data_IF_049966036835
#
_entry.id   IF_049966036835
#
_cell.length_a   1.000
_cell.length_b   1.000
_cell.length_c   1.000
_cell.angle_alpha   90.00
_cell.angle_beta   90.00
_cell.angle_gamma   90.00
#
_symmetry.space_group_name_H-M   'P 1'
#
loop_
_entity.id
_entity.type
_entity.pdbx_description
1 polymer ?
#
# COMPACT_ATOMS: atom_id res chain seq x y z
N UNK A 1 13.25 3.87 -14.69
CA UNK A 1 12.09 2.94 -15.38
C UNK A 1 11.32 3.21 -15.83
N UNK A 2 11.29 5.03 -15.95
CA UNK A 2 10.22 6.05 -16.65
C UNK A 2 9.88 5.59 -18.08
N UNK A 3 11.65 6.11 -18.62
CA UNK A 3 12.17 6.29 -19.91
C UNK A 3 12.07 4.82 -20.52
N UNK A 4 11.92 3.93 -20.42
CA UNK A 4 11.79 2.64 -20.93
C UNK A 4 10.72 2.11 -22.08
N UNK A 5 9.47 2.72 -20.95
CA UNK A 5 8.17 2.45 -21.53
C UNK A 5 7.38 3.14 -22.86
N UNK A 6 8.18 4.27 -22.72
CA UNK A 6 7.36 5.56 -23.56
C UNK A 6 7.62 5.06 -25.18
N UNK A 7 8.87 4.37 -25.30
CA UNK A 7 9.55 4.01 -26.46
C UNK A 7 9.01 2.30 -26.76
N UNK A 8 8.40 2.00 -26.13
CA UNK A 8 7.70 0.54 -26.38
C UNK A 8 6.30 0.66 -27.34
N UNK A 9 6.92 0.25 -28.71
CA UNK A 9 5.73 0.21 -29.80
C UNK A 9 5.55 -1.25 -29.26
N UNK A 10 4.36 -1.64 -29.63
CA UNK A 10 3.51 -2.63 -28.81
C UNK A 10 2.55 -3.20 -30.58
N UNK A 11 2.69 -4.74 -30.83
CA UNK A 11 2.49 -5.10 -31.88
C UNK A 11 0.98 -4.82 -32.48
N UNK A 12 -0.06 -5.18 -31.56
CA UNK A 12 -1.30 -5.10 -31.28
C UNK A 12 -1.21 -4.66 -29.92
N UNK A 13 -2.76 -4.06 -30.07
CA UNK A 13 -3.70 -3.64 -28.30
C UNK A 13 -3.71 -5.21 -27.28
N UNK A 14 -3.68 -6.27 -27.82
CA UNK A 14 -3.28 -7.22 -26.94
C UNK A 14 -2.24 -7.59 -25.85
N UNK A 15 -1.01 -7.20 -27.16
CA UNK A 15 0.51 -7.18 -26.16
C UNK A 15 0.49 -6.15 -25.38
N UNK A 16 0.04 -5.05 -26.01
CA UNK A 16 -0.31 -3.50 -24.79
C UNK A 16 -0.85 -3.73 -23.48
N UNK A 17 -2.21 -4.66 -23.73
CA UNK A 17 -2.82 -4.77 -22.52
C UNK A 17 -2.09 -5.70 -21.81
N UNK A 18 -0.97 -7.13 -22.22
CA UNK A 18 -0.81 -7.94 -21.59
C UNK A 18 0.47 -7.42 -20.50
N UNK A 19 1.05 -6.33 -21.18
CA UNK A 19 2.36 -5.62 -20.78
C UNK A 19 2.15 -4.90 -19.66
N UNK A 20 0.85 -4.30 -19.85
CA UNK A 20 0.26 -3.34 -18.56
C UNK A 20 -0.58 -4.25 -17.48
N UNK A 21 -0.95 -5.09 -18.06
CA UNK A 21 -2.03 -6.06 -16.87
C UNK A 21 -1.07 -6.55 -16.23
N UNK A 22 -0.01 -7.72 -16.94
CA UNK A 22 0.69 -8.46 -16.05
C UNK A 22 2.14 -8.16 -16.31
N UNK A 23 3.12 -7.55 -17.09
CA UNK A 23 4.22 -7.66 -17.28
C UNK A 23 4.83 -6.70 -16.11
N UNK A 24 4.27 -5.30 -16.52
CA UNK A 24 4.64 -4.38 -15.87
C UNK A 24 4.61 -3.79 -14.41
N UNK A 25 3.15 -4.75 -13.89
CA UNK A 25 3.57 -4.65 -12.68
C UNK A 25 3.97 -5.48 -11.54
N UNK A 26 4.41 -6.97 -12.29
CA UNK A 26 5.50 -7.62 -11.68
C UNK A 26 6.66 -6.86 -11.61
N UNK A 27 7.50 -6.31 -12.29
CA UNK A 27 8.86 -5.74 -12.61
C UNK A 27 8.73 -4.30 -11.45
N UNK A 28 8.14 -3.53 -11.75
CA UNK A 28 7.75 -2.33 -10.61
C UNK A 28 7.55 -2.06 -9.23
N UNK A 29 6.68 -3.70 -9.17
CA UNK A 29 5.97 -3.55 -7.27
C UNK A 29 6.99 -3.56 -6.30
N UNK A 30 8.19 -4.22 -6.45
CA UNK A 30 9.27 -4.09 -5.67
C UNK A 30 9.85 -3.35 -5.21
N UNK A 31 10.38 -2.75 -6.57
CA UNK A 31 10.40 -0.99 -6.31
C UNK A 31 9.91 0.13 -5.69
N UNK A 32 8.47 0.47 -5.78
CA UNK A 32 7.77 1.18 -5.41
C UNK A 32 7.30 0.70 -4.15
N UNK A 33 7.61 -0.93 -3.61
CA UNK A 33 6.93 -1.39 -2.27
C UNK A 33 8.18 -1.32 -1.47
N UNK A 34 9.62 -0.91 -1.69
CA UNK A 34 10.43 -1.04 -0.73
C UNK A 34 11.03 0.51 -0.58
N UNK A 35 10.52 1.49 -1.40
CA UNK A 35 10.73 2.92 -1.69
C UNK A 35 9.47 3.31 -0.75
N UNK A 36 8.04 2.41 -0.80
CA UNK A 36 7.45 3.28 0.39
C UNK A 36 7.55 2.59 1.80
N UNK A 37 8.40 1.20 1.93
CA UNK A 37 8.41 0.84 2.85
C UNK A 37 9.56 1.61 3.98
N UNK A 38 10.36 2.64 2.62
CA UNK A 38 11.90 2.88 3.35
C UNK A 38 11.35 4.40 3.89
N UNK A 39 10.18 5.48 2.97
CA UNK A 39 9.52 6.45 3.47
C UNK A 39 8.63 6.23 5.19
N UNK A 40 8.25 4.85 4.77
CA UNK A 40 7.30 4.99 6.06
C UNK A 40 8.02 4.61 7.62
N UNK A 41 9.25 4.35 7.17
CA UNK A 41 10.11 4.33 8.54
C UNK A 41 11.23 5.16 8.91
N UNK A 42 11.26 5.95 7.71
CA UNK A 42 11.67 7.32 7.80
C UNK A 42 11.25 8.28 8.66
N UNK A 43 9.67 8.05 7.85
CA UNK A 43 9.18 9.21 8.83
C UNK A 43 8.37 8.64 10.30
N UNK A 44 8.51 7.63 10.67
CA UNK A 44 8.21 7.32 12.23
C UNK A 44 8.50 7.83 13.08
N UNK A 45 7.81 8.28 13.91
CA UNK A 45 8.26 8.69 15.42
C UNK A 45 8.62 8.50 15.65
N UNK A 46 9.11 8.95 17.16
CA UNK A 46 9.24 8.35 18.73
C UNK A 46 8.56 8.54 19.56
N UNK A 47 8.75 6.72 20.18
CA UNK A 47 7.33 6.58 20.86
C UNK A 47 6.29 5.76 20.65
N UNK A 48 6.31 4.65 21.56
CA UNK A 48 5.19 3.20 21.04
C UNK A 48 3.85 3.76 20.80
N UNK A 49 2.99 4.51 21.52
CA UNK A 49 1.64 5.12 21.20
C UNK A 49 1.72 6.29 20.22
N UNK A 50 2.72 6.96 19.71
CA UNK A 50 2.59 7.35 18.75
C UNK A 50 3.44 7.27 16.99
N UNK A 51 4.15 6.16 17.00
CA UNK A 51 4.26 4.96 16.49
C UNK A 51 2.96 3.93 16.39
N UNK A 52 2.35 4.08 17.20
CA UNK A 52 0.87 2.80 16.53
C UNK A 52 0.22 4.01 16.12
N UNK A 53 -0.43 5.18 16.42
CA UNK A 53 -1.17 6.78 15.38
C UNK A 53 -0.84 6.09 14.42
N UNK A 54 0.46 6.68 13.97
CA UNK A 54 1.11 7.01 12.50
C UNK A 54 0.83 5.52 11.92
N UNK A 55 0.73 4.32 11.97
CA UNK A 55 0.94 3.30 11.22
C UNK A 55 -0.71 2.94 11.37
N UNK A 56 -1.48 3.28 12.46
CA UNK A 56 -3.03 3.18 11.91
C UNK A 56 -3.07 4.33 10.75
N UNK A 57 -2.76 5.12 11.19
CA UNK A 57 -3.21 6.50 9.84
C UNK A 57 -2.61 5.68 8.38
N UNK A 58 -1.67 5.54 8.25
CA UNK A 58 -1.36 4.76 6.78
C UNK A 58 -2.14 3.82 6.75
N UNK A 59 -2.15 2.81 7.74
CA UNK A 59 -3.43 1.59 7.18
C UNK A 59 -4.84 2.21 6.68
N UNK A 60 -5.36 2.99 7.28
CA UNK A 60 -6.88 3.60 7.20
C UNK A 60 -6.82 4.54 5.42
N UNK A 61 -5.65 5.30 5.37
CA UNK A 61 -5.38 5.81 4.04
C UNK A 61 -5.42 4.39 2.99
N UNK A 62 -4.38 3.60 3.18
CA UNK A 62 -4.56 2.63 2.12
C UNK A 62 -6.23 1.91 2.33
N UNK A 63 -6.72 1.39 3.42
CA UNK A 63 -8.66 1.17 2.90
C UNK A 63 -8.92 1.76 2.90
N UNK A 64 -9.20 3.56 2.54
CA UNK A 64 -9.84 4.44 1.90
C UNK A 64 -9.66 4.49 0.15
N UNK A 65 -8.21 3.84 -0.09
CA UNK A 65 -8.17 4.22 -1.41
C UNK A 65 -8.57 2.74 -2.16
N UNK A 66 -8.74 2.17 -1.21
CA UNK A 66 -8.96 0.55 -2.04
C UNK A 66 -10.68 0.81 -1.65
N UNK A 67 -11.76 1.18 -1.08
CA UNK A 67 -12.58 1.54 -0.70
C UNK A 67 -13.26 2.41 -1.94
N UNK A 68 -12.30 3.27 -2.41
CA UNK A 68 -12.55 4.01 -3.65
C UNK A 68 -12.69 3.47 -4.38
N UNK A 69 -11.94 2.26 -4.94
CA UNK A 69 -12.05 1.66 -6.14
C UNK A 69 -12.61 -0.35 -6.12
N UNK A 70 -13.47 -0.30 -5.36
CA UNK A 70 -13.96 -1.59 -5.30
C UNK A 70 -14.49 -2.27 -6.56
N UNK A 71 -14.72 -1.77 -7.57
CA UNK A 71 -15.47 -2.08 -8.70
C UNK A 71 -14.15 -2.38 -9.52
N UNK A 72 -13.11 -2.18 -9.53
CA UNK A 72 -11.95 -2.26 -10.20
C UNK A 72 -10.78 -3.66 -9.32
N UNK A 73 -11.37 -3.91 -7.70
CA UNK A 73 -10.61 -4.72 -7.35
C UNK A 73 -11.64 -6.03 -7.61
N UNK A 74 -13.31 -5.77 -7.70
CA UNK A 74 -13.85 -6.77 -8.15
C UNK A 74 -13.48 -7.63 -9.60
N UNK A 75 -13.18 -6.52 -10.59
CA UNK A 75 -13.42 -6.89 -11.92
C UNK A 75 -11.68 -7.73 -12.00
N UNK A 76 -10.67 -7.19 -11.53
CA UNK A 76 -9.35 -7.65 -11.68
C UNK A 76 -9.61 -9.32 -10.87
N UNK A 77 -10.48 -9.32 -9.55
CA UNK A 77 -10.87 -10.51 -8.87
C UNK A 77 -11.85 -11.76 -9.63
N UNK A 78 -12.60 -11.03 -10.41
CA UNK A 78 -13.05 -12.29 -11.53
C UNK A 78 -12.43 -12.54 -12.60
N UNK A 79 -11.28 -12.41 -12.76
CA UNK A 79 -10.21 -12.47 -13.90
C UNK A 79 -11.35 -12.23 -15.45
N UNK A 80 -11.88 -11.38 -15.43
CA UNK A 80 -12.71 -10.85 -16.95
C UNK A 80 -11.96 -10.13 -17.82
N UNK A 81 -12.24 -9.57 -18.94
CA UNK A 81 -11.11 -9.05 -19.52
C UNK A 81 -12.05 -8.26 -20.03
N UNK A 82 -13.38 -8.38 -20.14
CA UNK A 82 -14.09 -6.99 -20.84
C UNK A 82 -13.73 -5.68 -20.75
N UNK A 83 -13.09 -5.60 -19.65
CA UNK A 83 -12.62 -3.88 -19.65
C UNK A 83 -11.42 -4.16 -19.71
N UNK A 84 -10.43 -4.73 -19.96
CA UNK A 84 -8.93 -4.73 -20.49
C UNK A 84 -8.52 -3.97 -21.43
N UNK A 85 -9.55 -2.97 -22.52
CA UNK A 85 -9.13 -2.22 -23.23
C UNK A 85 -9.35 -0.88 -22.60
N UNK A 86 -10.60 -1.10 -21.73
CA UNK A 86 -10.37 0.38 -20.97
C UNK A 86 -9.43 0.54 -19.77
N UNK A 87 -8.89 -0.62 -19.05
CA UNK A 87 -8.05 -0.07 -17.87
C UNK A 87 -6.67 -0.63 -18.33
N UNK A 88 -6.67 -0.93 -19.71
CA UNK A 88 -4.89 -1.28 -19.71
C UNK A 88 -4.38 -0.79 -21.14
N UNK A 89 -5.37 -0.39 -22.10
CA UNK A 89 -5.00 0.62 -22.90
C UNK A 89 -4.39 1.92 -22.72
N UNK A 90 -3.47 2.68 -23.64
CA UNK A 90 -3.10 3.79 -23.84
C UNK A 90 -4.12 4.62 -24.63
N UNK A 91 -4.29 5.72 -23.78
CA UNK A 91 -5.37 7.11 -24.97
C UNK A 91 -6.71 6.32 -24.15
N UNK A 92 -7.09 5.71 -23.94
CA UNK A 92 -9.15 5.49 -23.62
C UNK A 92 -8.95 5.98 -22.24
N UNK A 93 -9.00 6.40 -22.32
CA UNK A 93 -9.71 7.89 -21.31
C UNK A 93 -11.02 7.98 -21.65
N UNK A 94 -11.87 7.35 -20.18
CA UNK A 94 -13.05 8.25 -20.05
C UNK A 94 -12.93 9.24 -18.93
N UNK A 95 -12.78 10.24 -18.85
CA UNK A 95 -12.47 11.34 -17.73
C UNK A 95 -12.72 11.42 -17.24
N UNK A 96 -13.87 10.87 -16.83
CA UNK A 96 -14.62 11.04 -15.18
C UNK A 96 -14.56 10.21 -14.56
N UNK A 97 -14.05 8.98 -14.69
CA UNK A 97 -14.38 7.92 -13.40
C UNK A 97 -13.15 7.42 -12.44
N UNK A 98 -11.63 7.89 -12.73
CA UNK A 98 -10.53 7.41 -11.66
C UNK A 98 -9.63 8.47 -11.76
N UNK A 99 -9.80 10.15 -11.64
CA UNK A 99 -9.21 11.03 -11.41
C UNK A 99 -8.60 10.73 -9.96
N UNK A 100 -7.01 10.16 -9.63
CA UNK A 100 -6.13 10.48 -8.25
C UNK A 100 -4.94 10.74 -8.90
N UNK A 101 -4.51 11.96 -7.97
CA UNK A 101 -3.44 12.84 -7.93
C UNK A 101 -2.12 12.44 -8.50
N UNK A 102 -2.18 11.21 -8.51
CA UNK A 102 -0.98 10.67 -9.12
C UNK A 102 -0.37 11.11 -10.64
N UNK A 103 -1.70 11.05 -11.81
CA UNK A 103 -2.18 11.25 -12.70
C UNK A 103 -1.58 12.42 -13.80
N UNK A 104 -1.55 13.55 -12.81
CA UNK A 104 -1.05 15.05 -12.73
C UNK A 104 0.52 15.21 -13.16
N UNK A 105 1.02 13.94 -12.16
CA UNK A 105 2.78 13.99 -12.11
C UNK A 105 3.19 12.95 -13.20
N UNK A 106 2.44 11.96 -13.42
CA UNK A 106 2.67 11.05 -14.42
C UNK A 106 2.83 11.38 -15.82
N UNK A 107 3.57 11.37 -16.81
CA UNK A 107 3.18 12.27 -18.18
C UNK A 107 2.38 10.84 -18.56
N UNK A 108 1.11 10.96 -19.71
CA UNK A 108 0.40 10.00 -20.29
C UNK A 108 1.01 9.28 -21.04
N UNK A 109 2.37 9.46 -21.48
CA UNK A 109 3.13 8.39 -22.22
C UNK A 109 4.02 7.10 -21.63
N UNK A 110 3.74 7.54 -20.25
CA UNK A 110 4.63 6.80 -19.04
C UNK A 110 3.01 5.64 -18.44
N UNK A 111 2.42 5.42 -18.33
CA UNK A 111 0.94 5.24 -17.46
C UNK A 111 -0.20 5.09 -18.72
N UNK A 112 -0.89 3.96 -18.28
CA UNK A 112 -1.70 3.84 -18.29
C UNK A 112 -3.10 4.36 -17.02
N UNK A 113 -4.02 4.16 -17.19
CA UNK A 113 -4.70 4.89 -16.59
C UNK A 113 -4.97 3.79 -15.43
N UNK A 114 -4.42 2.96 -15.35
CA UNK A 114 -4.38 1.85 -14.10
C UNK A 114 -2.85 0.97 -14.17
N UNK A 115 -2.15 1.79 -13.27
CA UNK A 115 -0.64 1.47 -12.31
C UNK A 115 -2.18 0.80 -10.94
N UNK A 116 -3.11 0.51 -11.12
CA UNK A 116 -4.12 -0.37 -10.12
C UNK A 116 -3.33 -1.73 -9.47
N UNK A 117 -3.31 -2.21 -10.42
CA UNK A 117 -2.78 -4.06 -10.32
C UNK A 117 -1.66 -3.75 -9.11
N UNK A 118 -0.79 -2.69 -9.55
CA UNK A 118 0.83 -2.60 -8.91
C UNK A 118 0.42 -1.77 -7.60
N UNK A 119 -0.74 -0.89 -7.30
CA UNK A 119 -0.85 -0.31 -6.22
C UNK A 119 -1.91 -1.30 -5.10
N UNK A 120 -2.86 -2.21 -6.31
CA UNK A 120 -3.34 -2.96 -5.15
C UNK A 120 -2.41 -4.09 -4.97
N UNK A 121 -1.57 -4.87 -5.40
CA UNK A 121 -0.24 -5.61 -5.07
C UNK A 121 0.40 -4.89 -3.51
N UNK A 122 0.74 -3.89 -3.54
CA UNK A 122 1.28 -3.08 -2.87
C UNK A 122 0.69 -2.64 -1.80
N UNK A 123 -0.76 -2.01 -1.48
CA UNK A 123 -1.45 -2.33 -1.11
C UNK A 123 -1.79 -3.38 -0.03
N UNK A 124 -1.94 -4.63 -0.59
CA UNK A 124 -2.17 -6.15 0.21
C UNK A 124 -0.89 -6.60 1.25
N UNK A 125 0.23 -5.86 0.66
CA UNK A 125 1.71 -6.67 0.92
C UNK A 125 2.11 -5.42 2.01
N UNK A 126 2.07 -4.10 2.02
CA UNK A 126 2.09 -2.66 2.85
C UNK A 126 1.08 -2.96 3.87
N UNK A 127 -0.43 -3.50 3.84
CA UNK A 127 -1.30 -3.53 4.76
C UNK A 127 -0.32 -4.54 5.95
N UNK A 128 -0.08 -5.48 5.29
CA UNK A 128 0.49 -7.06 5.97
C UNK A 128 1.47 -6.19 6.93
N UNK A 129 2.47 -6.21 6.40
CA UNK A 129 3.51 -4.86 6.83
C UNK A 129 3.03 -4.45 8.58
N UNK A 130 2.32 -3.50 8.16
CA UNK A 130 1.68 -2.36 8.92
C UNK A 130 1.01 -3.28 10.38
N UNK A 131 0.73 -4.09 9.72
CA UNK A 131 -0.22 -5.01 10.77
C UNK A 131 0.47 -5.93 11.56
N UNK A 132 1.48 -6.45 11.12
CA UNK A 132 2.65 -7.19 11.99
C UNK A 132 3.14 -6.53 12.86
N UNK A 133 4.05 -4.67 12.30
CA UNK A 133 4.37 -3.99 13.22
C UNK A 133 3.65 -3.21 14.24
N UNK A 134 2.15 -3.09 14.22
CA UNK A 134 1.10 -3.02 15.14
C UNK A 134 1.03 -3.94 16.19
N UNK A 135 0.65 -5.15 15.40
CA UNK A 135 1.01 -5.82 16.49
C UNK A 135 2.45 -6.26 17.53
N UNK A 136 3.12 -6.16 17.05
CA UNK A 136 4.24 -6.30 17.44
C UNK A 136 4.32 -5.13 18.97
N UNK A 137 4.29 -3.63 18.49
CA UNK A 137 3.67 -2.74 19.22
C UNK A 137 3.23 -3.02 20.45
N UNK A 138 1.72 -3.40 20.25
CA UNK A 138 0.89 -3.92 21.44
C UNK A 138 1.54 -5.22 22.11
N UNK A 139 2.12 -6.02 22.01
CA UNK A 139 2.70 -7.45 22.52
C UNK A 139 4.09 -6.19 23.52
N UNK A 140 4.68 -5.57 22.95
CA UNK A 140 5.71 -4.92 24.19
C UNK A 140 4.92 -3.62 24.94
N UNK A 141 4.29 -2.99 24.89
CA UNK A 141 3.26 -2.86 25.30
C UNK A 141 2.34 -3.32 26.43
N UNK A 142 1.69 -4.39 26.39
CA UNK A 142 1.48 -5.21 27.24
C UNK A 142 2.74 -5.93 28.35
N UNK A 143 3.77 -6.42 27.68
CA UNK A 143 4.93 -6.82 28.03
C UNK A 143 5.42 -5.74 29.40
N UNK A 144 5.59 -4.23 28.82
CA UNK A 144 5.84 -3.07 29.87
C UNK A 144 4.79 -3.09 31.14
N UNK A 145 3.78 -2.77 30.62
CA UNK A 145 2.62 -2.64 32.06
C UNK A 145 2.72 -3.97 32.64
N UNK A 146 2.88 -5.12 32.43
CA UNK A 146 3.19 -6.28 32.83
C UNK A 146 4.58 -5.90 34.08
N UNK A 147 5.55 -5.58 33.20
CA UNK A 147 7.03 -5.11 34.09
C UNK A 147 6.31 -4.07 35.53
N UNK A 148 5.92 -3.38 34.66
CA UNK A 148 5.07 -1.95 35.59
C UNK A 148 4.46 -2.39 36.58
N UNK A 149 3.56 -3.03 36.84
CA UNK A 149 2.66 -3.69 37.72
C UNK A 149 3.21 -4.72 38.08
N UNK A 150 4.24 -5.48 38.33
CA UNK A 150 5.06 -6.41 38.87
C UNK A 150 6.06 -5.17 39.99
N UNK A 151 6.69 -4.57 39.57
CA UNK A 151 7.62 -3.81 40.34
C UNK A 151 6.90 -3.08 41.42
N UNK A 152 5.78 -2.73 40.79
CA UNK A 152 4.67 -1.51 41.90
C UNK A 152 3.61 -2.66 42.93
N UNK A 153 3.66 -3.88 42.81
CA UNK A 153 3.46 -4.73 43.43
C UNK A 153 4.75 -4.91 44.23
N UNK A 154 6.35 -5.22 44.04
CA UNK A 154 7.19 -5.54 45.24
C UNK A 154 7.05 -4.04 45.53
N UNK A 155 6.80 -3.10 45.20
CA UNK A 155 7.35 -1.76 46.10
C UNK A 155 6.10 -1.16 47.15
N UNK A 156 5.12 -2.05 46.74
CA UNK A 156 3.60 -1.58 47.97
C UNK A 156 4.21 -2.59 48.88
N UNK A 157 4.41 -3.81 48.99
CA UNK A 157 4.44 -5.04 49.83
C UNK A 157 5.87 -4.22 50.39
N UNK A 158 6.85 -3.56 49.94
CA UNK A 158 7.93 -3.08 50.94
C UNK A 158 7.40 -2.43 51.87
N UNK A 159 6.67 -1.21 50.95
CA UNK A 159 5.69 -0.14 52.09
C UNK A 159 4.91 -0.26 53.20
N UNK A 160 4.33 -1.16 52.91
CA UNK A 160 2.71 -1.76 53.99
C UNK A 160 3.91 -2.70 55.18
N UNK A 161 3.77 -2.47 56.32
CA UNK A 161 4.18 -3.23 56.96
C UNK A 161 3.21 -4.09 57.89
N UNK A 162 3.40 -5.31 57.50
CA UNK A 162 2.24 -6.11 58.40
C UNK A 162 2.20 -6.23 59.93
#
# INVERSE_FOLDING_TARGET
>A
MPYLCAMLRFRNEEEEILFFKEIKPRLCFRLIYYRKIYNIEMNRPTGIEKQREYLYEILNDINKYNCKRLDFIRYDRSGSSHLDTLYFLRGKTDVEQYLETFFYELNPKFTTNCDFKVVKILSNDISTYLTQKIELLNVFKIGLQILINKKLSILIKKITPT
#
